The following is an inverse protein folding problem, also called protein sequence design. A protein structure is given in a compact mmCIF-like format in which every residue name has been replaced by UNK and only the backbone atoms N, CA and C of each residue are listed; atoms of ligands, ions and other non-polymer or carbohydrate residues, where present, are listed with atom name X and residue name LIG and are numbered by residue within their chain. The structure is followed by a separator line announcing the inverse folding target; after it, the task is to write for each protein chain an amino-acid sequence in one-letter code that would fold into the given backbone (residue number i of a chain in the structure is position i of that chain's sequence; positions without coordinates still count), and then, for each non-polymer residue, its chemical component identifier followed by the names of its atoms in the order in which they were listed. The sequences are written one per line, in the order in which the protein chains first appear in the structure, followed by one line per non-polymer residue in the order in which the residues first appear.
data_IF_084099974394
#
_entry.id   IF_084099974394
#
_cell.length_a   1.000
_cell.length_b   1.000
_cell.length_c   1.000
_cell.angle_alpha   90.00
_cell.angle_beta   90.00
_cell.angle_gamma   90.00
#
_symmetry.space_group_name_H-M   'P 1'
#
loop_
_entity.id
_entity.type
_entity.pdbx_description
1 polymer ?
#
# COMPACT_ATOMS: atom_id res chain seq x y z
N UNK A 1 -1.80 -9.52 21.26
CA UNK A 1 -3.07 -9.02 19.72
C UNK A 1 -4.28 -9.13 19.92
N UNK A 2 -4.52 -7.57 20.32
CA UNK A 2 -6.19 -7.47 20.31
C UNK A 2 -7.31 -7.98 19.01
N UNK A 3 -7.40 -9.27 19.45
CA UNK A 3 -8.57 -10.33 18.41
C UNK A 3 -10.00 -9.35 18.30
N UNK A 4 -10.08 -8.24 18.03
CA UNK A 4 -11.10 -7.79 17.85
C UNK A 4 -11.44 -7.16 16.07
N UNK A 5 -12.53 -8.16 15.78
CA UNK A 5 -13.09 -8.55 14.82
C UNK A 5 -13.46 -7.49 13.53
N UNK A 6 -13.33 -5.85 14.59
CA UNK A 6 -13.99 -4.60 13.78
C UNK A 6 -12.36 -4.29 12.86
N UNK A 7 -11.18 -4.58 13.64
CA UNK A 7 -10.19 -3.84 13.65
C UNK A 7 -9.57 -4.73 12.43
N UNK A 8 -9.45 -5.84 12.10
CA UNK A 8 -9.55 -6.81 11.33
C UNK A 8 -10.41 -6.62 10.04
N UNK A 9 -11.85 -6.15 9.84
CA UNK A 9 -12.14 -5.55 8.78
C UNK A 9 -12.10 -4.37 8.34
N UNK A 10 -11.71 -3.29 8.83
CA UNK A 10 -10.95 -2.15 8.84
C UNK A 10 -9.79 -2.32 8.33
N UNK A 11 -8.45 -2.81 8.64
CA UNK A 11 -7.51 -2.99 7.90
C UNK A 11 -7.66 -4.11 6.52
N UNK A 12 -8.14 -4.50 6.54
CA UNK A 12 -8.64 -5.10 5.15
C UNK A 12 -9.26 -4.56 4.03
N UNK A 13 -10.34 -3.98 4.61
CA UNK A 13 -10.72 -2.67 3.83
C UNK A 13 -9.62 -1.66 3.02
N UNK A 14 -9.13 -1.83 4.22
CA UNK A 14 -7.83 -0.35 3.31
C UNK A 14 -7.19 -0.62 3.13
N UNK A 15 -6.17 -2.67 2.83
CA UNK A 15 -5.53 -2.80 2.44
C UNK A 15 -6.47 -3.12 0.75
N UNK A 16 -7.45 -4.09 0.86
CA UNK A 16 -8.11 -3.76 -0.65
C UNK A 16 -8.11 -2.56 -1.28
N UNK A 17 -8.38 -1.13 -1.03
CA UNK A 17 -8.52 -0.19 -1.21
C UNK A 17 -7.37 0.61 -1.79
N UNK A 18 -6.37 -0.05 -1.33
CA UNK A 18 -4.69 0.52 -1.81
C UNK A 18 -4.52 -0.88 -2.15
N UNK A 19 -4.89 -1.58 -2.96
CA UNK A 19 -4.21 -2.76 -3.64
C UNK A 19 -5.21 -2.42 -4.98
N UNK A 20 -6.34 -1.90 -5.13
CA UNK A 20 -6.87 -1.02 -6.21
C UNK A 20 -6.58 0.07 -6.74
N UNK A 21 -5.84 1.12 -6.03
CA UNK A 21 -5.53 2.38 -6.42
C UNK A 21 -3.66 1.65 -6.91
N UNK A 22 -3.17 0.68 -6.45
CA UNK A 22 -1.78 0.63 -6.79
C UNK A 22 -2.08 -0.63 -8.57
N UNK A 23 -2.69 -1.06 -8.45
CA UNK A 23 -3.31 -1.67 -9.96
C UNK A 23 -3.63 -0.88 -11.00
N UNK A 24 -4.42 0.64 -10.45
CA UNK A 24 -4.51 1.24 -11.33
C UNK A 24 -3.71 2.57 -12.00
N UNK A 25 -2.56 2.73 -10.69
CA UNK A 25 -1.35 3.32 -11.05
C UNK A 25 -0.79 2.69 -12.25
N UNK A 26 -0.23 1.30 -12.19
CA UNK A 26 0.13 0.20 -12.87
C UNK A 26 -0.06 0.36 -14.73
N UNK A 27 -1.92 0.36 -14.44
CA UNK A 27 -2.51 0.61 -15.51
C UNK A 27 -2.53 1.46 -16.41
N UNK A 28 -2.45 3.28 -15.49
CA UNK A 28 -2.35 4.18 -15.40
C UNK A 28 -0.66 4.55 -16.48
N UNK A 29 0.30 3.80 -16.25
CA UNK A 29 1.46 3.83 -16.67
C UNK A 29 1.61 3.35 -17.64
N UNK A 30 1.41 1.92 -17.74
CA UNK A 30 1.08 1.05 -18.94
C UNK A 30 0.05 1.49 -20.41
N UNK A 31 -0.66 2.42 -20.06
CA UNK A 31 -1.39 3.37 -20.83
C UNK A 31 -0.63 4.67 -21.57
N UNK A 32 0.48 5.07 -20.96
CA UNK A 32 1.56 6.06 -21.45
C UNK A 32 0.73 7.36 -20.11
N UNK A 33 -0.38 7.08 -20.10
CA UNK A 33 -0.96 8.49 -19.25
C UNK A 33 -0.08 8.65 -17.82
N UNK A 34 0.79 8.08 -17.41
CA UNK A 34 1.44 8.45 -16.47
C UNK A 34 3.27 7.87 -16.93
N UNK A 35 4.25 8.90 -16.86
CA UNK A 35 5.85 8.05 -17.15
C UNK A 35 5.99 7.40 -16.09
N UNK A 36 7.00 6.54 -16.30
CA UNK A 36 7.80 5.29 -15.75
C UNK A 36 8.27 6.07 -14.27
N UNK A 37 8.86 7.13 -14.13
CA UNK A 37 9.15 8.16 -13.27
C UNK A 37 8.16 8.91 -12.09
N UNK A 38 6.68 8.97 -12.88
CA UNK A 38 5.68 9.34 -12.12
C UNK A 38 5.27 7.58 -11.05
N UNK A 39 4.92 7.08 -11.95
CA UNK A 39 4.44 6.28 -11.78
C UNK A 39 5.60 5.65 -10.09
N UNK A 40 6.93 5.54 -10.11
CA UNK A 40 7.81 5.21 -9.34
C UNK A 40 7.75 5.98 -8.42
N UNK A 41 7.76 7.56 -8.41
CA UNK A 41 6.94 8.97 -7.32
C UNK A 41 5.91 8.14 -6.43
N UNK A 42 5.01 7.95 -7.06
CA UNK A 42 3.54 7.47 -6.55
C UNK A 42 4.23 6.30 -5.68
N UNK A 43 4.73 5.00 -6.61
CA UNK A 43 4.81 3.90 -5.69
C UNK A 43 5.41 4.24 -3.86
N UNK A 44 7.01 5.35 -4.19
CA UNK A 44 7.60 5.27 -3.28
C UNK A 44 7.06 6.41 -2.28
N UNK A 45 6.14 6.94 -2.59
CA UNK A 45 5.17 8.14 -1.83
C UNK A 45 4.22 7.33 -1.14
N UNK A 46 3.36 6.43 -1.55
CA UNK A 46 3.00 4.85 -0.76
C UNK A 46 3.47 4.28 -0.26
N UNK A 47 4.79 3.68 0.17
CA UNK A 47 5.99 3.44 0.77
C UNK A 47 5.97 4.24 2.50
N UNK A 48 6.24 5.05 1.81
CA UNK A 48 6.93 6.07 3.08
C UNK A 48 5.42 6.29 3.98
N UNK A 49 4.18 6.69 3.51
CA UNK A 49 3.22 6.64 4.28
C UNK A 49 2.70 5.57 4.95
N UNK A 50 3.18 4.40 4.36
CA UNK A 50 2.76 3.04 5.09
C UNK A 50 3.66 2.63 6.15
N UNK A 51 5.00 3.30 5.93
CA UNK A 51 5.94 3.25 7.22
C UNK A 51 5.42 4.18 8.38
N UNK A 52 5.04 5.36 7.80
CA UNK A 52 4.56 6.13 9.13
C UNK A 52 3.73 5.43 9.83
N UNK A 53 2.48 5.06 8.81
CA UNK A 53 0.78 4.63 9.63
C UNK A 53 1.71 3.42 10.73
N UNK A 54 2.25 1.88 10.41
CA UNK A 54 3.01 1.03 10.92
C UNK A 54 3.63 1.47 12.39
N UNK A 55 4.27 2.59 12.24
CA UNK A 55 4.87 3.17 13.45
C UNK A 55 3.71 3.67 14.54
N UNK A 56 2.78 4.49 14.18
CA UNK A 56 1.62 4.90 14.87
C UNK A 56 0.49 3.40 15.30
N UNK A 57 0.49 2.82 14.60
CA UNK A 57 -1.01 1.36 14.53
C UNK A 57 0.26 -0.09 14.71
N UNK A 58 0.58 -0.34 16.31
CA UNK A 58 1.86 -1.63 16.13
C UNK A 58 1.14 -2.30 16.54
N UNK A 59 -0.77 -2.79 16.22
CA UNK A 59 -0.97 -3.74 16.28
C UNK A 59 -1.67 -4.11 14.99
N UNK A 60 -1.32 -4.03 13.79
CA UNK A 60 -1.70 -4.12 12.34
C UNK A 60 -0.17 -4.49 12.12
N UNK A 61 1.28 -4.06 12.60
CA UNK A 61 2.42 -4.09 12.46
C UNK A 61 2.97 -5.18 10.99
N UNK A 62 1.50 -6.41 11.04
CA UNK A 62 2.04 -7.86 9.96
C UNK A 62 1.31 -7.27 8.82
N UNK A 63 0.14 -6.47 8.62
CA UNK A 63 -0.41 -6.05 7.72
C UNK A 63 0.11 -4.84 6.94
N UNK A 64 0.76 -4.02 7.65
CA UNK A 64 1.60 -2.85 6.93
C UNK A 64 3.20 -4.14 6.06
N UNK A 65 3.66 -5.11 7.11
CA UNK A 65 4.57 -5.12 6.56
C UNK A 65 4.23 -6.01 4.90
N UNK A 66 3.02 -7.02 4.91
CA UNK A 66 2.61 -7.48 3.90
C UNK A 66 2.75 -6.46 2.33
N UNK A 67 2.15 -5.42 3.25
CA UNK A 67 1.95 -3.79 2.01
C UNK A 67 3.01 -3.42 1.82
N UNK A 68 4.16 -3.40 2.60
CA UNK A 68 5.51 -2.72 1.97
C UNK A 68 5.63 -3.72 1.36
N UNK A 69 6.29 -5.12 1.53
CA UNK A 69 6.37 -6.35 0.41
C UNK A 69 6.45 -6.21 -0.88
N UNK A 70 4.38 -5.88 -1.07
CA UNK A 70 4.00 -5.60 -2.42
C UNK A 70 4.59 -4.18 -3.17
N UNK A 71 4.77 -3.13 -2.64
CA UNK A 71 4.87 -1.72 -3.02
C UNK A 71 6.29 -2.19 -3.24
N UNK A 72 7.32 -3.05 -2.65
CA UNK A 72 8.86 -3.00 -3.43
C UNK A 72 9.09 -3.94 -4.12
N UNK A 73 7.80 -4.61 -4.25
CA UNK A 73 7.52 -5.65 -5.26
C UNK A 73 7.58 -4.75 -6.97
N UNK A 74 7.05 -4.45 -6.72
CA UNK A 74 6.22 -3.23 -8.01
C UNK A 74 7.67 -1.51 -8.46
N UNK A 75 8.35 -1.46 -7.32
CA UNK A 75 9.50 -0.61 -7.32
C UNK A 75 10.77 -1.21 -8.02
N UNK A 76 10.74 -2.18 -8.25
CA UNK A 76 11.85 -3.86 -8.84
C UNK A 76 11.98 -3.36 -9.87
#
# INVERSE_FOLDING_TARGET
MSDDPRVDALAASELVSSSLLASLVGMLGAKGIFSDEEVREIYVHAHGLLKEHQADEPGLASIYDAALEIIEAELR
#
